data_IF_339671500351
#
_entry.id   IF_339671500351
#
_cell.length_a   1.000
_cell.length_b   1.000
_cell.length_c   1.000
_cell.angle_alpha   90.00
_cell.angle_beta   90.00
_cell.angle_gamma   90.00
#
_symmetry.space_group_name_H-M   'P 1'
#
loop_
_entity.id
_entity.type
_entity.pdbx_description
1 polymer ?
#
# COMPACT_ATOMS: atom_id res chain seq x y z
N UNK A 1 41.16 -20.34 -0.76
CA UNK A 1 42.85 -20.84 -0.52
C UNK A 1 42.92 -21.14 0.72
N UNK A 2 43.77 -21.92 0.89
CA UNK A 2 43.64 -22.31 2.63
C UNK A 2 45.22 -20.56 3.06
N UNK A 3 44.56 -20.25 4.21
CA UNK A 3 45.50 -19.00 4.59
C UNK A 3 46.74 -19.76 5.03
N UNK A 4 47.98 -18.98 5.02
CA UNK A 4 49.26 -19.08 5.75
C UNK A 4 48.49 -19.41 7.19
N UNK A 5 50.09 -20.25 7.74
CA UNK A 5 49.27 -20.42 9.26
C UNK A 5 49.52 -19.22 9.99
N UNK A 6 48.70 -18.95 10.96
CA UNK A 6 48.67 -17.93 12.12
C UNK A 6 50.43 -17.51 12.50
N UNK A 7 50.88 -16.92 12.25
CA UNK A 7 52.31 -16.75 12.63
C UNK A 7 52.28 -16.14 14.04
N UNK A 8 53.22 -16.85 15.58
CA UNK A 8 53.31 -16.66 16.40
C UNK A 8 54.22 -15.91 16.86
N UNK A 9 54.07 -14.74 17.18
CA UNK A 9 55.21 -13.91 18.32
C UNK A 9 56.87 -14.57 18.65
N UNK A 10 57.54 -14.07 17.93
CA UNK A 10 58.87 -14.54 18.20
C UNK A 10 59.10 -15.01 19.54
N UNK A 11 58.87 -14.25 20.92
CA UNK A 11 59.04 -14.62 22.45
C UNK A 11 57.99 -15.48 22.62
N UNK A 12 56.95 -15.92 22.50
CA UNK A 12 55.89 -17.33 22.37
C UNK A 12 57.05 -18.57 21.68
N UNK A 13 57.42 -18.23 20.89
CA UNK A 13 58.75 -19.60 20.10
C UNK A 13 59.32 -19.90 20.98
N UNK A 14 60.16 -18.90 21.22
CA UNK A 14 61.16 -19.08 22.12
C UNK A 14 60.96 -19.85 23.48
N UNK A 15 59.59 -19.55 24.14
CA UNK A 15 59.70 -19.75 25.56
C UNK A 15 58.87 -21.39 25.38
N UNK A 16 58.45 -22.01 24.32
CA UNK A 16 57.53 -22.79 23.99
C UNK A 16 57.90 -23.84 23.46
N UNK A 17 59.33 -24.15 22.39
CA UNK A 17 60.05 -24.58 22.05
C UNK A 17 59.15 -24.85 20.47
N UNK A 18 60.19 -25.33 19.70
CA UNK A 18 59.29 -25.02 17.84
C UNK A 18 58.32 -25.76 17.69
N UNK A 19 58.46 -27.10 18.43
CA UNK A 19 56.97 -28.20 18.39
C UNK A 19 55.54 -27.65 18.67
N UNK A 20 55.88 -26.98 20.17
CA UNK A 20 54.21 -26.73 20.71
C UNK A 20 54.07 -25.56 19.98
N UNK A 21 55.10 -24.88 19.60
CA UNK A 21 54.45 -22.98 18.75
C UNK A 21 54.21 -23.64 17.21
N UNK A 22 54.35 -24.65 16.49
CA UNK A 22 54.28 -25.51 15.84
C UNK A 22 52.51 -25.65 15.81
N UNK A 23 52.11 -26.29 16.57
CA UNK A 23 50.38 -27.11 17.34
C UNK A 23 49.75 -25.91 17.72
N UNK A 24 50.23 -24.56 18.42
CA UNK A 24 49.43 -23.71 18.93
C UNK A 24 49.13 -22.96 17.43
N UNK A 25 49.84 -22.81 17.04
CA UNK A 25 49.93 -21.65 15.36
C UNK A 25 48.95 -22.56 14.05
N UNK A 26 48.79 -23.87 14.61
CA UNK A 26 47.85 -24.73 13.45
C UNK A 26 46.53 -24.42 14.43
N UNK A 27 46.93 -24.50 15.56
CA UNK A 27 45.00 -24.81 16.34
C UNK A 27 44.96 -23.38 16.23
N UNK A 28 45.41 -21.97 16.46
CA UNK A 28 45.10 -21.27 16.18
C UNK A 28 44.09 -20.65 14.57
N UNK A 29 45.12 -21.39 13.81
CA UNK A 29 44.25 -21.06 12.41
C UNK A 29 43.35 -21.74 12.38
N UNK A 30 43.24 -23.02 12.60
CA UNK A 30 42.29 -23.73 12.32
C UNK A 30 41.00 -22.91 13.10
N UNK A 31 40.81 -22.60 14.30
CA UNK A 31 40.01 -21.82 15.11
C UNK A 31 39.76 -20.81 14.04
N UNK A 32 40.55 -19.78 14.11
CA UNK A 32 40.19 -18.40 12.82
C UNK A 32 39.36 -19.06 11.73
N UNK A 33 40.07 -20.25 10.88
CA UNK A 33 38.98 -20.55 9.77
C UNK A 33 37.87 -20.75 10.29
N UNK A 34 37.50 -21.43 10.93
CA UNK A 34 35.88 -21.77 11.60
C UNK A 34 35.40 -20.96 11.94
N UNK A 35 35.72 -20.09 12.98
CA UNK A 35 35.36 -19.12 13.27
C UNK A 35 34.75 -18.03 12.23
N UNK A 36 36.19 -17.69 11.49
CA UNK A 36 35.77 -16.81 9.88
C UNK A 36 34.61 -17.54 9.23
N UNK A 37 34.86 -18.63 8.83
CA UNK A 37 33.55 -19.35 7.74
C UNK A 37 32.13 -19.35 8.64
N UNK A 38 31.83 -19.77 9.77
CA UNK A 38 30.77 -19.14 10.54
C UNK A 38 30.33 -17.81 9.93
N UNK A 39 31.40 -16.66 10.73
CA UNK A 39 30.77 -15.63 10.27
C UNK A 39 30.85 -15.13 9.01
N UNK A 40 31.23 -15.60 7.89
CA UNK A 40 30.81 -15.61 6.37
C UNK A 40 29.23 -16.22 5.73
N UNK A 41 29.17 -17.39 6.58
CA UNK A 41 27.99 -18.33 6.07
C UNK A 41 27.07 -17.48 6.64
N UNK A 42 27.14 -17.14 8.13
CA UNK A 42 25.98 -16.17 8.50
C UNK A 42 25.72 -14.52 7.77
N UNK A 43 26.69 -14.02 7.26
CA UNK A 43 26.46 -12.96 6.39
C UNK A 43 25.93 -13.17 5.03
N UNK A 44 26.48 -14.21 3.88
CA UNK A 44 25.83 -14.88 3.03
C UNK A 44 24.15 -14.93 3.16
N UNK A 45 23.73 -15.90 4.43
CA UNK A 45 22.21 -16.43 4.85
C UNK A 45 21.86 -14.80 5.31
N UNK A 46 22.35 -13.84 5.55
CA UNK A 46 21.91 -12.76 6.31
C UNK A 46 21.29 -11.79 4.77
N UNK A 47 22.23 -11.39 3.94
CA UNK A 47 22.32 -11.28 2.61
C UNK A 47 21.17 -11.88 1.92
N UNK A 48 21.03 -12.80 1.51
CA UNK A 48 20.03 -14.03 0.78
C UNK A 48 18.60 -13.55 1.70
N UNK A 49 18.11 -13.19 2.87
CA UNK A 49 17.08 -13.25 3.76
C UNK A 49 17.07 -11.76 3.26
N UNK A 50 17.74 -10.73 3.10
CA UNK A 50 17.60 -9.35 2.85
C UNK A 50 17.03 -9.84 1.37
N UNK A 51 17.76 -9.65 0.20
CA UNK A 51 17.37 -10.05 -1.39
C UNK A 51 15.97 -10.54 -0.97
N UNK A 52 15.77 -11.54 -0.51
CA UNK A 52 14.16 -12.11 -0.92
C UNK A 52 13.14 -11.31 0.32
N UNK A 53 13.78 -10.36 1.29
CA UNK A 53 12.48 -9.57 1.90
C UNK A 53 12.39 -8.11 0.96
N UNK A 54 13.95 -7.97 0.28
CA UNK A 54 13.09 -6.95 -0.84
C UNK A 54 12.48 -7.46 -2.07
N UNK A 55 12.59 -8.31 -2.50
CA UNK A 55 11.74 -9.39 -3.64
C UNK A 55 10.18 -9.02 -3.16
N UNK A 56 10.04 -9.35 -1.59
CA UNK A 56 8.81 -9.85 -1.38
C UNK A 56 7.94 -8.55 -1.33
N UNK A 57 8.60 -7.20 -0.71
CA UNK A 57 8.33 -6.13 -0.20
C UNK A 57 7.89 -5.21 -1.87
N UNK A 58 8.84 -5.73 -2.57
CA UNK A 58 8.68 -4.56 -4.60
C UNK A 58 7.24 -5.51 -4.74
N UNK A 59 7.11 -6.86 -4.39
CA UNK A 59 5.79 -7.46 -5.11
C UNK A 59 4.38 -6.87 -4.16
N UNK A 60 4.75 -6.80 -2.83
CA UNK A 60 3.77 -6.21 -1.73
C UNK A 60 3.49 -4.62 -2.10
N UNK A 61 4.20 -3.50 -3.05
CA UNK A 61 4.12 -2.59 -3.25
C UNK A 61 3.37 -2.73 -4.47
N UNK A 62 3.58 -3.66 -5.67
CA UNK A 62 3.22 -3.60 -6.85
C UNK A 62 1.36 -3.82 -6.83
N UNK A 63 1.42 -4.97 -5.71
CA UNK A 63 -0.42 -5.67 -5.00
C UNK A 63 -1.18 -4.02 -4.59
N UNK A 64 -0.03 -3.49 -4.16
CA UNK A 64 -1.17 -1.56 -3.65
C UNK A 64 -1.00 -1.07 -4.52
N UNK A 65 0.06 -1.10 -5.56
CA UNK A 65 -0.42 -0.13 -6.44
C UNK A 65 -1.42 -0.26 -7.73
N UNK A 66 -1.52 -1.31 -7.62
CA UNK A 66 -2.69 -1.77 -8.62
C UNK A 66 -3.97 -2.05 -8.19
N UNK A 67 -3.85 -1.61 -6.66
CA UNK A 67 -5.45 -1.77 -5.33
C UNK A 67 -5.58 -0.60 -6.08
N UNK A 68 -4.84 0.37 -6.01
CA UNK A 68 -5.07 2.13 -6.15
C UNK A 68 -5.51 2.27 -7.29
N UNK A 69 -4.79 1.93 -8.36
CA UNK A 69 -5.19 2.33 -9.61
C UNK A 69 -6.67 1.74 -9.76
N UNK A 70 -7.20 0.20 -8.92
CA UNK A 70 -8.41 0.06 -8.90
C UNK A 70 -9.73 1.09 -8.37
N UNK A 71 -9.19 1.32 -7.28
CA UNK A 71 -9.99 2.53 -6.68
C UNK A 71 -10.34 3.87 -7.48
N UNK A 72 -8.71 4.63 -7.92
CA UNK A 72 -8.97 5.52 -8.72
C UNK A 72 -10.04 5.55 -9.70
N UNK A 73 -10.39 4.41 -10.00
CA UNK A 73 -11.18 4.32 -11.31
C UNK A 73 -12.64 3.99 -11.10
N UNK A 74 -13.18 3.30 -9.64
CA UNK A 74 -14.31 3.80 -8.91
C UNK A 74 -14.81 4.80 -8.70
N UNK A 75 -13.47 5.42 -8.01
CA UNK A 75 -13.87 6.90 -7.48
C UNK A 75 -14.61 7.57 -8.51
N UNK A 76 -13.73 7.57 -9.60
CA UNK A 76 -14.19 8.47 -11.29
C UNK A 76 -15.73 7.83 -11.48
N UNK A 77 -15.94 6.75 -11.33
CA UNK A 77 -17.11 6.22 -11.74
C UNK A 77 -18.01 6.41 -11.09
N UNK A 78 -18.26 6.55 -10.17
CA UNK A 78 -18.70 7.08 -8.18
C UNK A 78 -19.28 8.52 -9.00
N UNK A 79 -18.28 9.62 -9.24
CA UNK A 79 -18.33 10.71 -9.44
C UNK A 79 -19.05 10.92 -10.32
N UNK A 80 -19.20 10.22 -11.47
CA UNK A 80 -20.22 10.39 -12.86
C UNK A 80 -21.54 10.15 -12.36
N UNK A 81 -21.77 8.91 -11.96
CA UNK A 81 -22.69 8.76 -11.60
C UNK A 81 -23.42 9.84 -10.25
N UNK A 82 -22.88 10.14 -9.61
CA UNK A 82 -23.04 11.37 -8.81
C UNK A 82 -23.40 12.28 -9.48
N UNK A 83 -22.96 13.00 -10.59
CA UNK A 83 -23.03 14.03 -11.76
C UNK A 83 -24.41 13.70 -12.27
N UNK A 84 -24.58 12.76 -12.61
CA UNK A 84 -26.02 12.20 -13.87
C UNK A 84 -27.01 12.12 -12.85
N UNK A 85 -26.60 11.88 -11.55
CA UNK A 85 -28.06 11.79 -10.60
C UNK A 85 -27.85 13.23 -10.02
N UNK A 86 -27.62 13.91 -9.89
CA UNK A 86 -27.64 15.20 -9.53
C UNK A 86 -28.58 15.93 -10.67
N UNK A 87 -28.01 16.64 -12.16
CA UNK A 87 -28.62 16.09 -13.04
C UNK A 87 -29.91 15.91 -13.45
N UNK A 88 -30.31 14.91 -12.75
CA UNK A 88 -31.59 14.51 -13.12
C UNK A 88 -32.75 14.73 -11.61
N UNK A 89 -32.15 15.02 -10.36
CA UNK A 89 -32.76 15.61 -9.19
C UNK A 89 -32.85 17.46 -9.73
N UNK A 90 -32.00 18.11 -10.82
CA UNK A 90 -32.47 19.34 -10.74
C UNK A 90 -33.84 19.61 -12.21
N UNK A 91 -33.48 18.60 -12.85
CA UNK A 91 -34.46 18.47 -13.99
C UNK A 91 -36.11 18.24 -13.16
N UNK A 92 -36.02 17.29 -12.15
CA UNK A 92 -37.44 16.81 -11.97
C UNK A 92 -37.43 18.22 -10.62
N UNK A 93 -36.63 18.98 -10.16
CA UNK A 93 -36.92 19.88 -9.66
C UNK A 93 -37.92 20.94 -10.68
N UNK A 94 -37.34 21.18 -11.42
CA UNK A 94 -37.91 22.49 -12.35
C UNK A 94 -39.46 21.52 -12.87
N UNK A 95 -39.49 20.33 -13.11
CA UNK A 95 -40.43 19.48 -13.30
C UNK A 95 -41.96 19.83 -12.42
N UNK A 96 -41.40 19.54 -11.28
CA UNK A 96 -42.49 20.10 -9.79
C UNK A 96 -42.68 21.37 -9.52
N UNK A 97 -41.80 22.22 -9.79
CA UNK A 97 -42.28 23.62 -9.94
C UNK A 97 -42.90 23.86 -10.64
N UNK A 98 -42.48 23.36 -12.53
CA UNK A 98 -44.20 23.92 -13.47
C UNK A 98 -45.40 22.93 -13.19
N UNK A 99 -45.36 22.34 -12.42
CA UNK A 99 -46.49 21.55 -11.75
C UNK A 99 -46.91 22.09 -10.70
N UNK A 100 -45.83 22.92 -9.85
CA UNK A 100 -46.80 23.32 -8.87
C UNK A 100 -47.45 24.77 -9.58
N UNK A 101 -46.86 25.50 -10.33
CA UNK A 101 -47.53 26.85 -10.56
C UNK A 101 -49.06 26.30 -11.75
N UNK A 102 -48.65 25.23 -12.53
CA UNK A 102 -50.23 24.79 -12.96
C UNK A 102 -51.03 24.30 -12.45
N UNK A 103 -51.11 23.89 -11.48
CA UNK A 103 -52.00 23.51 -9.94
C UNK A 103 -52.40 24.84 -9.30
N UNK A 104 -51.76 25.77 -9.34
CA UNK A 104 -52.04 26.89 -8.58
C UNK A 104 -53.18 27.91 -9.65
N UNK A 105 -52.99 27.83 -11.08
CA UNK A 105 -53.48 28.24 -12.12
C UNK A 105 -54.93 27.72 -12.06
N UNK A 106 -54.69 26.40 -12.08
CA UNK A 106 -56.06 25.35 -12.33
C UNK A 106 -57.50 25.94 -10.90
N UNK A 107 -56.37 25.86 -9.68
CA UNK A 107 -57.44 25.89 -8.78
C UNK A 107 -57.52 27.37 -8.44
N UNK A 108 -56.97 28.47 -8.99
CA UNK A 108 -57.35 29.91 -9.23
C UNK A 108 -58.94 30.05 -10.23
N UNK A 109 -58.74 29.50 -11.73
CA UNK A 109 -59.84 29.41 -12.12
C UNK A 109 -60.82 28.29 -11.58
N UNK A 110 -60.79 27.27 -10.99
CA UNK A 110 -61.67 26.52 -10.21
C UNK A 110 -62.81 27.59 -9.35
N UNK A 111 -61.59 28.58 -8.64
CA UNK A 111 -62.25 29.59 -8.15
C UNK A 111 -63.09 30.32 -8.40
N UNK A 112 -62.79 30.79 -9.77
CA UNK A 112 -63.24 32.00 -10.09
C UNK A 112 -64.90 30.93 -11.06
N UNK A 113 -65.03 29.69 -11.36
CA UNK A 113 -65.94 29.19 -11.71
C UNK A 113 -66.89 29.20 -10.54
N UNK A 114 -66.53 28.53 -9.64
CA UNK A 114 -67.65 28.23 -8.37
C UNK A 114 -67.84 29.41 -8.11
N UNK A 115 -67.37 31.00 -8.36
CA UNK A 115 -67.92 32.46 -7.60
C UNK A 115 -68.91 32.46 -9.05
N UNK A 116 -68.70 31.87 -10.46
CA UNK A 116 -69.73 32.39 -11.44
C UNK A 116 -70.64 31.66 -11.17
N UNK A 117 -71.03 30.60 -10.71
CA UNK A 117 -71.92 29.44 -10.23
C UNK A 117 -72.77 30.05 -9.55
N UNK A 118 -71.98 30.21 -8.04
CA UNK A 118 -73.12 31.09 -6.91
C UNK A 118 -73.97 32.41 -7.61
N UNK A 119 -73.44 33.18 -8.60
CA UNK A 119 -73.91 34.26 -9.16
C UNK A 119 -75.33 33.84 -10.10
N UNK A 120 -75.22 33.02 -10.67
CA UNK A 120 -76.09 32.19 -11.92
C UNK A 120 -77.22 31.27 -11.04
N UNK A 121 -76.72 30.70 -9.69
CA UNK A 121 -77.84 29.97 -8.67
C UNK A 121 -78.59 30.90 -7.79
N UNK A 122 -77.85 32.63 -7.62
CA UNK A 122 -78.76 32.71 -6.70
C UNK A 122 -79.59 33.76 -6.70
#
# INVERSE_FOLDING_TARGET
MPLETIPLPPSLKERLGEEVAQELAQWLTAMWEAQSERRWRSLEEGQDQLKAALVALAEAQRRTEAGLQRLEVAVEQLAEAQHRTEGRLDRLGQVVAELAEAQRRTEARLEELAKAQQRTEA
#
